data_IF_572032173219
#
_entry.id   IF_572032173219
#
_cell.length_a   1.000
_cell.length_b   1.000
_cell.length_c   1.000
_cell.angle_alpha   90.00
_cell.angle_beta   90.00
_cell.angle_gamma   90.00
#
_symmetry.space_group_name_H-M   'P 1'
#
loop_
_entity.id
_entity.type
_entity.pdbx_description
1 polymer ?
#
# COMPACT_ATOMS: atom_id res chain seq x y z
N UNK A 1 -27.44 -29.04 -14.93
CA UNK A 1 -27.86 -28.17 -13.79
C UNK A 1 -26.85 -28.33 -13.11
N UNK A 2 -26.28 -26.86 -12.59
CA UNK A 2 -24.98 -26.88 -11.75
C UNK A 2 -25.38 -26.72 -10.13
N UNK A 3 -24.62 -27.75 -9.55
CA UNK A 3 -24.82 -27.78 -7.96
C UNK A 3 -25.07 -26.43 -7.17
N UNK A 4 -25.89 -25.92 -7.09
CA UNK A 4 -26.47 -25.56 -5.67
C UNK A 4 -25.35 -25.80 -4.43
N UNK A 5 -24.62 -24.37 -4.77
CA UNK A 5 -23.27 -24.34 -3.33
C UNK A 5 -24.14 -24.19 -1.93
N UNK A 6 -24.32 -25.39 -1.85
CA UNK A 6 -24.24 -25.74 0.07
C UNK A 6 -23.33 -24.72 1.02
N UNK A 7 -24.82 -23.36 1.42
CA UNK A 7 -24.68 -23.10 2.49
C UNK A 7 -23.81 -24.20 3.76
N UNK A 8 -22.10 -24.26 3.71
CA UNK A 8 -21.52 -24.36 4.60
C UNK A 8 -21.64 -23.35 5.81
N UNK A 9 -22.26 -23.94 6.37
CA UNK A 9 -21.52 -23.04 8.73
C UNK A 9 -20.80 -22.41 8.34
N UNK A 10 -20.12 -21.16 8.47
CA UNK A 10 -18.98 -20.97 8.89
C UNK A 10 -18.52 -22.02 9.70
N UNK A 11 -17.74 -23.10 10.17
CA UNK A 11 -17.36 -23.22 11.30
C UNK A 11 -16.62 -22.59 12.17
N UNK A 12 -17.48 -22.73 13.46
CA UNK A 12 -17.02 -21.76 14.72
C UNK A 12 -14.97 -21.97 14.43
N UNK A 13 -14.33 -20.81 15.14
CA UNK A 13 -12.96 -20.71 15.48
C UNK A 13 -12.73 -21.87 16.53
N UNK A 14 -11.69 -22.44 17.04
CA UNK A 14 -11.33 -22.82 18.02
C UNK A 14 -10.92 -21.75 18.78
N UNK A 15 -11.65 -22.17 19.81
CA UNK A 15 -11.67 -21.07 21.21
C UNK A 15 -10.28 -20.87 21.86
N UNK A 16 -9.29 -22.01 21.64
CA UNK A 16 -7.81 -22.00 22.15
C UNK A 16 -7.16 -20.98 21.44
N UNK A 17 -7.38 -21.48 20.14
CA UNK A 17 -6.93 -20.91 19.04
C UNK A 17 -7.29 -19.43 19.06
N UNK A 18 -8.19 -18.99 18.76
CA UNK A 18 -9.08 -17.48 19.19
C UNK A 18 -8.80 -16.72 20.47
N UNK A 19 -8.13 -17.43 21.42
CA UNK A 19 -7.11 -17.10 23.07
C UNK A 19 -5.42 -16.79 22.20
N UNK A 20 -5.02 -17.54 21.44
CA UNK A 20 -3.82 -17.38 21.23
C UNK A 20 -3.90 -16.04 20.19
N UNK A 21 -4.59 -16.02 19.36
CA UNK A 21 -4.83 -14.73 18.67
C UNK A 21 -4.83 -13.18 19.50
N UNK A 22 -5.24 -13.67 20.06
CA UNK A 22 -5.94 -12.03 21.32
C UNK A 22 -4.39 -11.94 21.96
N UNK A 23 -3.19 -12.81 21.82
CA UNK A 23 -2.24 -12.41 22.67
C UNK A 23 -1.36 -11.62 21.23
N UNK A 24 -1.78 -11.47 20.07
CA UNK A 24 -0.51 -11.18 18.89
C UNK A 24 -0.80 -9.62 19.36
N UNK A 25 0.40 -9.21 19.40
CA UNK A 25 0.42 -7.23 19.49
C UNK A 25 0.95 -6.90 18.28
N UNK A 26 0.86 -5.20 18.09
CA UNK A 26 1.73 -4.66 17.43
C UNK A 26 2.89 -4.22 17.38
N UNK A 27 3.76 -4.98 16.43
CA UNK A 27 5.26 -4.16 16.43
C UNK A 27 5.67 -3.60 15.29
N UNK A 28 4.80 -2.87 14.28
CA UNK A 28 4.84 -1.80 13.95
C UNK A 28 3.41 -1.49 13.02
N UNK A 29 2.82 -0.19 13.22
CA UNK A 29 1.46 0.49 12.92
C UNK A 29 1.68 1.74 12.30
N UNK A 30 1.39 1.26 10.91
CA UNK A 30 1.23 2.70 10.08
C UNK A 30 0.24 2.66 9.20
N UNK A 31 -0.48 4.05 9.32
CA UNK A 31 -1.94 4.79 8.80
C UNK A 31 -1.59 5.88 7.80
N UNK A 32 -1.60 5.99 7.22
CA UNK A 32 -2.08 7.39 6.39
C UNK A 32 -3.51 8.14 7.00
N UNK A 33 -3.60 9.77 7.13
CA UNK A 33 -4.97 9.86 7.73
C UNK A 33 -5.49 10.10 6.58
N UNK A 34 -6.83 10.60 6.83
CA UNK A 34 -7.89 10.91 5.49
C UNK A 34 -8.12 12.91 5.64
N UNK A 35 -8.71 12.68 4.72
CA UNK A 35 -8.67 14.35 4.68
C UNK A 35 -10.22 14.36 4.49
N UNK A 36 -10.68 16.04 4.63
CA UNK A 36 -12.24 16.13 5.18
C UNK A 36 -13.50 15.72 4.49
N UNK A 37 -12.83 14.93 2.74
CA UNK A 37 -13.96 13.90 2.39
C UNK A 37 -13.67 12.34 2.58
N UNK A 38 -12.86 11.91 4.13
CA UNK A 38 -12.77 10.63 4.09
C UNK A 38 -11.51 9.77 3.10
N UNK A 39 -10.71 10.62 2.31
CA UNK A 39 -10.15 10.22 1.06
C UNK A 39 -8.32 10.63 1.49
N UNK A 40 -7.18 9.83 1.07
CA UNK A 40 -6.33 10.12 1.49
C UNK A 40 -4.90 10.62 0.38
N UNK A 41 -6.04 11.72 -0.41
CA UNK A 41 -5.41 12.63 -1.84
C UNK A 41 -5.08 14.03 -0.46
N UNK A 42 -4.43 14.77 -1.03
CA UNK A 42 -3.73 15.86 -0.10
C UNK A 42 -2.84 16.46 -0.70
N UNK A 43 -2.86 17.90 -0.73
CA UNK A 43 -1.78 18.82 -1.42
C UNK A 43 -1.09 19.44 -0.78
N UNK A 44 0.32 19.08 -0.91
CA UNK A 44 1.38 19.37 0.11
C UNK A 44 1.15 21.14 0.23
N UNK A 45 1.25 20.99 1.93
CA UNK A 45 1.25 22.68 2.53
C UNK A 45 -0.22 23.09 2.38
N UNK A 46 -1.20 22.66 2.19
CA UNK A 46 -2.86 22.76 2.53
C UNK A 46 -3.01 22.32 4.01
N UNK A 47 -3.87 23.50 4.01
CA UNK A 47 -4.66 23.70 5.46
C UNK A 47 -5.16 22.19 5.90
N UNK A 48 -5.70 21.19 5.25
CA UNK A 48 -6.02 20.18 5.65
C UNK A 48 -4.89 19.46 6.12
N UNK A 49 -3.56 18.99 5.32
CA UNK A 49 -2.17 18.70 5.96
C UNK A 49 -2.26 19.09 7.01
N UNK A 50 -2.34 20.34 7.15
CA UNK A 50 -1.48 21.18 8.24
C UNK A 50 -2.51 20.98 9.47
N UNK A 51 -3.75 20.63 9.76
CA UNK A 51 -4.61 20.43 10.38
C UNK A 51 -4.97 18.98 11.02
N UNK A 52 -4.11 18.28 10.05
CA UNK A 52 -4.23 16.76 10.45
C UNK A 52 -2.60 16.43 10.77
N UNK A 53 -1.69 16.90 10.95
CA UNK A 53 -0.55 17.44 11.81
C UNK A 53 -0.82 17.70 12.98
N UNK A 54 -1.67 18.84 13.51
CA UNK A 54 -1.99 19.47 14.41
C UNK A 54 -2.65 18.37 15.37
N UNK A 55 -3.51 18.13 14.67
CA UNK A 55 -4.30 16.63 15.49
C UNK A 55 -3.33 15.62 15.95
N UNK A 56 -2.19 14.92 14.95
CA UNK A 56 -1.99 14.15 15.15
C UNK A 56 -0.33 14.50 16.43
N UNK A 57 0.12 15.66 16.56
CA UNK A 57 0.65 16.09 17.56
C UNK A 57 0.38 16.04 18.57
N UNK A 58 -1.42 16.68 18.62
CA UNK A 58 -1.70 17.09 20.14
C UNK A 58 -1.57 15.57 20.07
N UNK A 59 -2.45 14.24 20.08
CA UNK A 59 -2.66 13.35 20.37
C UNK A 59 -1.31 12.67 20.63
N UNK A 60 -0.08 12.94 20.08
CA UNK A 60 0.99 12.34 20.74
C UNK A 60 1.86 13.13 21.55
N UNK A 61 1.79 14.45 21.94
CA UNK A 61 1.73 15.07 23.35
C UNK A 61 0.38 14.81 24.48
N UNK A 62 -0.60 14.08 23.86
CA UNK A 62 -1.57 14.07 24.67
C UNK A 62 -0.80 12.15 25.53
N UNK A 63 -0.49 11.40 24.93
CA UNK A 63 0.24 10.29 25.50
C UNK A 63 1.38 10.71 26.21
N UNK A 64 2.28 12.02 26.42
CA UNK A 64 3.10 11.68 26.80
C UNK A 64 4.57 11.41 26.02
N UNK A 65 4.13 11.38 24.82
CA UNK A 65 5.62 11.90 23.90
C UNK A 65 5.86 13.05 23.60
N UNK A 66 7.01 13.19 23.64
CA UNK A 66 8.05 14.30 23.21
C UNK A 66 8.84 14.20 21.95
N UNK A 67 8.09 15.71 20.93
CA UNK A 67 8.74 15.45 19.80
C UNK A 67 10.44 15.96 20.03
N UNK A 68 10.75 15.64 18.51
CA UNK A 68 12.04 15.35 18.83
C UNK A 68 12.63 16.81 17.41
N UNK A 69 14.00 16.56 16.58
CA UNK A 69 14.09 17.33 15.78
C UNK A 69 13.52 17.03 13.90
N UNK A 70 12.82 18.02 13.34
CA UNK A 70 11.85 17.56 12.15
C UNK A 70 13.17 17.39 11.40
N UNK A 71 13.13 15.85 10.30
CA UNK A 71 14.44 15.18 9.41
C UNK A 71 13.68 15.26 8.62
N UNK A 72 14.83 14.67 7.45
CA UNK A 72 14.23 14.42 6.30
C UNK A 72 13.17 13.14 6.63
N UNK A 73 11.91 13.24 5.49
CA UNK A 73 11.29 12.32 4.91
C UNK A 73 11.55 11.13 4.56
N UNK A 74 10.58 9.96 4.56
CA UNK A 74 10.88 8.90 4.22
C UNK A 74 9.43 8.29 3.51
N UNK A 75 9.86 7.05 2.44
CA UNK A 75 8.70 6.95 1.67
C UNK A 75 7.74 7.69 0.92
N UNK A 76 8.51 8.63 0.11
CA UNK A 76 7.96 9.64 -0.24
C UNK A 76 6.74 10.51 0.07
N UNK A 77 7.60 10.53 1.46
CA UNK A 77 7.27 11.93 2.07
C UNK A 77 8.38 13.11 2.25
N UNK A 78 8.48 14.20 2.44
CA UNK A 78 9.63 15.31 2.51
C UNK A 78 10.10 15.09 3.81
N UNK A 79 9.15 15.81 4.77
CA UNK A 79 9.42 15.99 6.28
C UNK A 79 8.77 14.28 7.10
N UNK A 80 9.97 14.16 8.11
CA UNK A 80 9.46 13.39 9.53
C UNK A 80 9.71 14.26 10.68
N UNK A 81 8.58 14.63 11.71
CA UNK A 81 8.63 14.62 13.40
C UNK A 81 8.59 13.56 13.87
N UNK A 82 9.79 13.66 14.43
CA UNK A 82 9.73 11.19 15.35
C UNK A 82 9.61 12.12 16.58
N UNK A 83 8.71 11.32 17.58
CA UNK A 83 8.12 11.38 18.84
C UNK A 83 8.93 10.41 19.51
N UNK A 84 9.78 10.55 20.69
CA UNK A 84 10.41 10.16 21.51
C UNK A 84 9.36 9.80 23.07
N UNK A 85 10.12 8.05 23.40
CA UNK A 85 9.04 8.07 24.50
C UNK A 85 9.99 9.13 26.03
N UNK A 86 11.02 9.31 25.93
CA UNK A 86 11.44 9.95 26.73
C UNK A 86 12.25 11.05 26.28
N UNK A 87 12.51 12.63 26.94
CA UNK A 87 13.16 13.30 25.86
C UNK A 87 14.77 13.12 25.86
N UNK A 88 15.52 12.37 26.70
CA UNK A 88 16.38 11.98 26.73
C UNK A 88 17.03 10.66 25.68
N UNK A 89 15.93 10.17 25.62
CA UNK A 89 16.00 8.76 24.57
C UNK A 89 16.33 9.03 23.09
N UNK A 90 17.01 8.41 22.95
CA UNK A 90 17.19 8.49 20.88
C UNK A 90 16.28 7.81 20.35
N UNK A 91 15.37 7.16 20.80
CA UNK A 91 14.74 5.76 19.91
C UNK A 91 13.25 6.60 19.39
N UNK A 92 13.07 6.82 18.84
CA UNK A 92 11.82 7.49 17.85
C UNK A 92 10.61 6.08 17.83
N UNK A 93 9.31 6.44 18.97
CA UNK A 93 8.39 5.50 19.10
C UNK A 93 7.00 5.71 18.04
N UNK A 94 7.12 7.13 17.79
CA UNK A 94 6.05 7.74 17.07
C UNK A 94 6.78 8.71 15.86
N UNK A 95 6.34 8.68 14.60
CA UNK A 95 6.27 9.51 13.80
C UNK A 95 5.52 10.28 12.78
N UNK A 96 5.22 11.47 12.86
CA UNK A 96 4.46 12.06 11.43
C UNK A 96 5.16 12.43 10.13
N UNK A 97 4.69 11.90 9.29
CA UNK A 97 5.51 11.95 8.01
C UNK A 97 4.52 12.63 6.69
N UNK A 98 5.11 13.81 6.45
CA UNK A 98 4.40 14.82 5.66
C UNK A 98 4.92 15.71 4.42
N UNK A 99 4.16 16.26 4.10
CA UNK A 99 4.74 16.92 2.38
C UNK A 99 5.53 15.80 1.31
N UNK A 100 3.72 14.66 1.53
CA UNK A 100 3.75 13.87 0.33
C UNK A 100 4.24 14.08 -1.45
N UNK A 101 5.52 13.51 -1.86
CA UNK A 101 5.22 13.53 -2.84
C UNK A 101 4.51 12.95 -4.18
N UNK A 102 3.73 11.99 -3.77
CA UNK A 102 2.60 11.64 -4.45
C UNK A 102 1.29 11.79 -3.92
N UNK A 103 0.45 13.43 -3.37
CA UNK A 103 0.15 13.91 -3.05
C UNK A 103 -1.21 13.17 -2.23
N UNK A 104 -0.47 12.57 -0.76
CA UNK A 104 -0.69 11.88 0.13
C UNK A 104 -1.00 12.63 1.34
N UNK A 105 -2.11 12.61 1.93
CA UNK A 105 -2.52 12.97 3.69
C UNK A 105 -1.29 12.53 4.70
N UNK A 106 -0.87 12.80 5.70
CA UNK A 106 0.42 12.52 6.71
C UNK A 106 0.08 11.11 7.07
N UNK A 107 1.43 10.69 7.29
CA UNK A 107 1.21 9.36 7.21
C UNK A 107 2.17 9.40 8.92
N UNK A 108 1.13 8.82 9.62
CA UNK A 108 1.45 8.49 11.00
C UNK A 108 2.05 6.57 11.04
N UNK A 109 3.31 6.80 11.90
CA UNK A 109 3.97 5.39 12.20
C UNK A 109 4.41 5.32 13.55
N UNK A 110 3.98 4.00 14.01
CA UNK A 110 4.26 3.65 15.35
C UNK A 110 5.67 2.69 14.71
N UNK A 111 6.74 2.39 16.02
CA UNK A 111 7.61 1.42 15.81
C UNK A 111 7.48 0.66 17.08
N UNK A 112 8.44 -0.79 17.32
CA UNK A 112 8.16 -1.78 17.97
C UNK A 112 9.18 -0.93 19.45
N UNK A 113 9.35 -0.15 19.49
CA UNK A 113 10.56 -0.20 20.60
C UNK A 113 9.79 -0.18 22.23
N UNK A 114 10.40 -1.23 22.48
CA UNK A 114 9.88 -1.21 23.85
C UNK A 114 8.32 -1.57 24.17
N UNK A 115 7.84 -2.05 23.17
CA UNK A 115 6.45 -2.88 23.51
C UNK A 115 5.21 -1.11 23.23
N UNK A 116 6.13 -0.19 23.01
CA UNK A 116 5.43 1.26 22.28
C UNK A 116 4.01 1.01 21.47
N UNK A 117 4.98 0.49 20.49
CA UNK A 117 3.93 0.44 19.00
C UNK A 117 2.11 -0.62 19.80
N UNK A 118 2.84 -1.65 20.58
CA UNK A 118 1.41 -2.19 20.95
C UNK A 118 0.66 -1.59 21.80
N UNK A 119 0.63 -0.92 23.09
CA UNK A 119 0.39 0.20 23.38
C UNK A 119 -0.23 1.37 22.81
N UNK A 120 -0.07 1.76 22.21
CA UNK A 120 -0.24 3.07 21.26
C UNK A 120 -1.30 2.86 20.13
N UNK A 121 -1.24 1.49 19.44
CA UNK A 121 -1.88 1.65 18.06
C UNK A 121 -3.49 1.68 18.58
N UNK A 122 -4.15 0.51 18.93
CA UNK A 122 -5.57 1.07 19.67
C UNK A 122 -5.70 2.11 19.86
N UNK A 123 -5.10 2.96 21.17
CA UNK A 123 -5.42 4.43 20.85
C UNK A 123 -5.07 5.25 19.48
N UNK A 124 -4.48 5.20 18.75
CA UNK A 124 -4.39 5.63 17.35
C UNK A 124 -5.29 5.69 16.29
N UNK A 125 -5.75 3.90 16.65
CA UNK A 125 -6.43 3.80 15.68
C UNK A 125 -8.01 4.31 15.99
N UNK A 126 -8.70 4.79 17.20
CA UNK A 126 -9.69 4.71 17.89
C UNK A 126 -9.62 6.78 17.49
N UNK A 127 -8.11 7.30 17.74
CA UNK A 127 -8.27 8.62 17.64
C UNK A 127 -8.30 9.05 16.15
N UNK A 128 -8.13 8.52 14.88
CA UNK A 128 -8.64 8.92 13.75
C UNK A 128 -9.01 7.78 13.04
N UNK A 129 -10.59 7.99 13.18
CA UNK A 129 -11.28 6.93 12.58
C UNK A 129 -10.72 7.20 11.18
N UNK A 130 -11.62 6.06 10.40
CA UNK A 130 -11.08 6.20 8.45
C UNK A 130 -9.77 6.44 8.29
N UNK A 131 -8.76 6.42 8.96
CA UNK A 131 -7.22 6.57 8.48
C UNK A 131 -6.95 4.73 7.74
N UNK A 132 -6.41 5.04 7.16
CA UNK A 132 -5.95 3.87 5.99
C UNK A 132 -4.79 2.94 6.31
N UNK A 133 -4.48 1.67 6.80
CA UNK A 133 -3.51 1.23 6.97
C UNK A 133 -2.73 0.93 5.70
N UNK A 134 -0.95 1.56 6.23
CA UNK A 134 -0.21 1.47 5.46
C UNK A 134 0.64 0.17 5.53
N UNK A 135 0.48 -0.08 6.63
CA UNK A 135 1.80 -1.28 7.35
C UNK A 135 0.96 -2.01 8.79
N UNK A 136 1.19 -2.99 8.82
CA UNK A 136 1.16 -3.28 10.22
C UNK A 136 2.29 -4.54 10.18
N UNK A 137 2.76 -4.61 11.30
CA UNK A 137 3.65 -6.07 11.45
C UNK A 137 2.76 -6.52 12.93
N UNK A 138 2.09 -7.88 12.91
CA UNK A 138 1.60 -8.38 13.87
C UNK A 138 2.18 -9.61 14.79
N UNK A 139 2.75 -9.49 16.08
CA UNK A 139 3.97 -10.31 16.27
C UNK A 139 3.44 -11.19 17.47
N UNK A 140 3.55 -12.33 17.86
CA UNK A 140 3.41 -13.27 18.76
C UNK A 140 5.35 -13.26 18.87
N UNK A 141 5.08 -13.61 20.98
CA UNK A 141 6.40 -14.13 21.02
C UNK A 141 6.19 -15.81 21.98
N UNK A 142 6.91 -16.31 21.73
CA UNK A 142 6.92 -17.76 21.77
C UNK A 142 7.82 -18.47 22.55
N UNK A 143 8.48 -19.44 23.43
CA UNK A 143 9.42 -20.19 23.82
C UNK A 143 9.06 -21.31 23.78
N UNK A 144 9.71 -22.34 23.26
CA UNK A 144 9.31 -23.76 23.09
C UNK A 144 10.57 -24.43 22.07
N UNK A 145 11.34 -25.51 23.13
CA UNK A 145 12.71 -26.26 22.07
C UNK A 145 12.12 -26.54 20.78
N UNK A 146 12.90 -26.53 20.29
CA UNK A 146 13.03 -27.20 18.47
C UNK A 146 11.43 -26.18 17.96
N UNK A 147 10.84 -25.32 18.44
CA UNK A 147 9.70 -24.57 17.61
C UNK A 147 10.13 -23.99 16.25
N UNK A 148 11.78 -23.26 16.38
CA UNK A 148 11.50 -22.54 15.11
C UNK A 148 11.95 -23.73 13.71
N UNK A 149 12.56 -24.85 14.40
CA UNK A 149 12.72 -25.94 12.68
C UNK A 149 11.57 -26.49 12.63
N UNK A 150 10.52 -27.12 13.76
CA UNK A 150 8.93 -27.54 13.23
C UNK A 150 8.75 -26.68 12.31
N UNK A 151 8.18 -25.00 13.05
CA UNK A 151 7.70 -23.88 12.23
C UNK A 151 8.05 -24.27 10.34
N UNK A 152 9.68 -24.14 10.43
CA UNK A 152 10.60 -23.85 9.11
C UNK A 152 9.70 -24.98 8.03
N UNK A 153 9.81 -26.61 8.76
CA UNK A 153 9.30 -27.52 8.05
C UNK A 153 7.91 -27.39 7.48
N UNK A 154 6.97 -27.00 8.48
CA UNK A 154 5.43 -26.73 8.24
C UNK A 154 5.37 -25.61 7.11
N UNK A 155 6.54 -24.48 7.28
CA UNK A 155 6.12 -23.18 6.17
C UNK A 155 7.17 -23.88 4.76
N UNK A 156 7.44 -24.92 4.62
CA UNK A 156 8.47 -25.47 3.33
C UNK A 156 7.53 -26.10 2.86
N UNK A 157 6.55 -27.12 3.76
CA UNK A 157 5.39 -27.85 3.49
C UNK A 157 4.61 -26.85 2.93
N UNK A 158 3.88 -26.13 3.35
CA UNK A 158 2.60 -25.04 2.74
C UNK A 158 3.42 -24.29 1.66
N UNK A 159 4.57 -23.62 1.48
CA UNK A 159 5.08 -23.79 0.30
C UNK A 159 5.14 -23.87 -1.16
N UNK A 160 5.59 -25.31 -0.76
CA UNK A 160 5.23 -26.70 -1.61
C UNK A 160 3.89 -26.42 -2.13
N UNK A 161 3.01 -26.44 -1.25
CA UNK A 161 1.34 -26.64 -1.84
C UNK A 161 0.96 -25.61 -2.45
N UNK A 162 1.31 -24.34 -2.14
CA UNK A 162 0.85 -23.20 -2.41
C UNK A 162 2.28 -22.10 -3.61
N UNK A 163 1.96 -22.49 -4.63
CA UNK A 163 2.71 -21.82 -5.69
C UNK A 163 3.12 -20.23 -5.75
N UNK A 164 1.98 -19.74 -5.12
CA UNK A 164 1.83 -18.26 -4.58
C UNK A 164 2.73 -17.50 -3.31
N UNK A 165 2.49 -18.45 -2.29
CA UNK A 165 3.51 -17.86 -1.39
C UNK A 165 5.08 -17.87 -1.53
N UNK A 166 5.67 -18.57 -2.68
CA UNK A 166 6.84 -18.52 -3.51
C UNK A 166 7.64 -19.44 -2.57
N UNK A 167 9.29 -19.83 -2.39
CA UNK A 167 9.68 -20.48 -2.35
C UNK A 167 10.23 -19.96 -0.32
N UNK A 168 10.22 -20.47 0.45
CA UNK A 168 10.72 -19.97 2.34
C UNK A 168 12.09 -19.39 2.07
N UNK A 169 12.74 -18.88 2.30
CA UNK A 169 13.98 -18.32 2.24
C UNK A 169 14.53 -18.02 3.85
N UNK A 170 15.81 -18.31 3.92
CA UNK A 170 15.90 -19.01 5.31
C UNK A 170 17.42 -17.57 5.62
N UNK A 171 17.90 -17.11 6.32
CA UNK A 171 19.04 -16.43 6.75
C UNK A 171 19.35 -16.60 7.94
N UNK A 172 20.60 -16.94 7.98
CA UNK A 172 21.45 -17.43 9.43
C UNK A 172 22.69 -15.98 9.04
N UNK A 173 22.67 -15.94 10.49
CA UNK A 173 23.62 -14.80 10.65
C UNK A 173 23.99 -14.72 12.26
N UNK A 174 24.68 -13.83 12.84
CA UNK A 174 25.15 -13.69 14.13
C UNK A 174 24.06 -12.80 15.09
N UNK A 175 22.88 -12.35 14.26
CA UNK A 175 21.44 -11.94 15.07
C UNK A 175 20.80 -13.23 15.03
N UNK A 176 20.87 -14.72 14.72
CA UNK A 176 20.09 -15.51 15.11
C UNK A 176 19.50 -16.15 13.40
N UNK A 177 18.53 -16.80 13.64
CA UNK A 177 18.27 -17.60 12.25
C UNK A 177 16.71 -16.66 11.98
N UNK A 178 16.53 -16.91 10.68
CA UNK A 178 15.28 -15.87 10.46
C UNK A 178 14.75 -16.74 9.06
N UNK A 179 13.51 -17.63 9.20
CA UNK A 179 13.11 -17.26 7.68
C UNK A 179 11.57 -16.45 6.95
N UNK A 180 11.08 -16.59 6.22
CA UNK A 180 10.74 -15.62 5.75
C UNK A 180 9.80 -16.52 4.42
N UNK A 181 8.23 -16.54 4.52
CA UNK A 181 6.85 -16.68 4.10
C UNK A 181 6.80 -15.49 2.77
N UNK A 182 6.39 -15.80 1.81
CA UNK A 182 5.42 -14.88 1.28
C UNK A 182 6.80 -13.45 0.54
N UNK A 183 6.52 -12.79 -0.51
CA UNK A 183 7.40 -11.58 -0.96
C UNK A 183 7.15 -10.87 -0.08
N UNK A 184 8.22 -9.92 0.26
CA UNK A 184 8.38 -8.90 0.80
C UNK A 184 7.36 -7.54 0.00
N UNK A 185 7.18 -7.83 -0.83
CA UNK A 185 5.83 -7.23 -1.96
C UNK A 185 4.78 -7.09 -1.70
N UNK A 186 4.70 -8.60 -1.29
CA UNK A 186 3.11 -9.16 -1.29
C UNK A 186 2.11 -8.20 0.19
N UNK A 187 0.92 -8.46 0.04
CA UNK A 187 -0.34 -8.29 1.06
C UNK A 187 -0.28 -8.49 2.20
N UNK A 188 0.36 -10.13 2.40
CA UNK A 188 0.61 -10.37 3.61
C UNK A 188 1.77 -11.55 3.18
N UNK A 189 3.24 -10.97 4.37
CA UNK A 189 4.38 -11.83 4.44
C UNK A 189 4.20 -12.47 6.13
N UNK A 190 5.16 -13.48 6.23
CA UNK A 190 5.41 -14.18 7.94
C UNK A 190 6.88 -13.75 7.67
N UNK A 191 7.61 -13.91 8.67
CA UNK A 191 8.75 -13.62 8.93
C UNK A 191 8.56 -14.50 10.58
N UNK A 192 9.36 -15.83 10.88
CA UNK A 192 10.23 -16.28 12.04
C UNK A 192 11.71 -16.11 12.26
N UNK A 193 11.76 -15.39 13.50
CA UNK A 193 13.12 -15.63 14.21
C UNK A 193 13.56 -15.85 15.07
N UNK A 194 14.36 -16.12 15.60
CA UNK A 194 15.40 -15.93 17.17
C UNK A 194 15.19 -14.77 18.01
N UNK A 195 14.18 -14.25 18.78
CA UNK A 195 14.14 -12.70 18.71
C UNK A 195 14.97 -12.32 19.97
N UNK A 196 15.55 -13.25 20.96
CA UNK A 196 16.32 -12.81 21.68
C UNK A 196 18.08 -12.99 21.38
N UNK A 197 18.46 -13.90 20.47
CA UNK A 197 19.45 -13.33 19.87
C UNK A 197 19.46 -12.46 18.88
N UNK A 198 18.41 -11.94 18.55
CA UNK A 198 18.22 -10.51 17.59
C UNK A 198 18.83 -9.12 19.12
N UNK A 199 17.45 -9.14 19.63
CA UNK A 199 17.95 -8.25 20.87
C UNK A 199 19.59 -8.80 21.54
N UNK A 200 20.03 -9.63 21.69
CA UNK A 200 21.34 -9.57 22.23
C UNK A 200 22.44 -8.64 21.09
N UNK A 201 22.36 -9.13 20.16
CA UNK A 201 23.20 -8.41 18.86
C UNK A 201 23.08 -7.04 18.56
N UNK A 202 21.94 -6.31 18.86
CA UNK A 202 21.01 -5.05 18.96
C UNK A 202 21.80 -4.37 20.16
N UNK A 203 22.13 -5.34 21.33
CA UNK A 203 22.80 -4.69 22.57
C UNK A 203 21.56 -4.48 23.66
N UNK A 204 20.62 -5.02 23.57
CA UNK A 204 19.31 -4.69 24.02
C UNK A 204 19.23 -5.54 25.73
N UNK A 205 19.82 -6.63 25.33
CA UNK A 205 19.84 -7.60 26.69
C UNK A 205 21.31 -8.20 26.37
N UNK A 206 21.85 -8.57 27.45
CA UNK A 206 23.32 -9.40 27.24
C UNK A 206 23.49 -10.69 26.76
N UNK A 207 24.30 -10.90 26.88
CA UNK A 207 24.22 -12.61 25.64
C UNK A 207 24.01 -13.80 26.44
N UNK A 208 23.96 -13.61 28.35
CA UNK A 208 24.02 -14.12 29.21
C UNK A 208 22.21 -14.29 29.69
N UNK A 209 21.50 -13.42 28.97
CA UNK A 209 19.71 -13.82 29.15
C UNK A 209 19.34 -14.56 28.01
N UNK A 210 20.22 -14.29 26.90
CA UNK A 210 19.15 -14.57 25.94
C UNK A 210 18.70 -16.18 25.98
N UNK A 211 17.42 -16.17 26.16
CA UNK A 211 16.23 -17.52 25.52
C UNK A 211 16.54 -18.15 24.41
N UNK A 212 16.82 -19.03 24.15
CA UNK A 212 17.60 -19.85 22.81
C UNK A 212 16.40 -20.33 22.54
N UNK A 213 15.05 -20.28 22.89
CA UNK A 213 14.10 -21.50 22.46
C UNK A 213 13.08 -20.08 22.09
N UNK A 214 13.25 -18.85 22.54
CA UNK A 214 12.58 -17.77 22.58
C UNK A 214 12.53 -17.04 21.01
N UNK A 215 11.23 -17.74 19.92
CA UNK A 215 11.20 -17.15 19.12
C UNK A 215 10.03 -15.93 18.40
N UNK A 216 9.92 -15.26 17.47
CA UNK A 216 8.94 -14.33 17.28
C UNK A 216 8.43 -14.67 15.91
N UNK A 217 7.12 -14.64 16.15
CA UNK A 217 6.00 -15.31 14.18
C UNK A 217 5.60 -13.60 14.21
N UNK A 218 5.90 -13.19 12.57
CA UNK A 218 5.59 -11.58 13.09
C UNK A 218 4.83 -11.85 11.47
N UNK A 219 3.93 -11.44 11.33
CA UNK A 219 2.81 -11.30 10.39
C UNK A 219 3.10 -9.75 9.93
N UNK A 220 3.26 -9.71 8.43
CA UNK A 220 3.44 -8.30 7.82
C UNK A 220 2.19 -8.11 7.25
N UNK A 221 1.20 -6.82 6.89
CA UNK A 221 0.15 -6.87 6.37
C UNK A 221 0.24 -5.48 5.66
N UNK A 222 0.13 -5.22 4.21
CA UNK A 222 0.32 -4.39 3.30
C UNK A 222 -1.05 -4.55 2.20
N UNK A 223 -2.24 -3.90 3.03
CA UNK A 223 -3.76 -3.91 2.43
C UNK A 223 -3.25 -3.55 1.20
N UNK A 224 -4.02 -4.00 -0.10
CA UNK A 224 -4.64 -3.11 -1.27
C UNK A 224 -5.56 -1.83 -0.66
N UNK A 225 -5.54 -0.88 -1.84
CA UNK A 225 -6.42 0.24 -1.31
C UNK A 225 -7.65 -0.11 -1.21
N UNK A 226 -8.70 -0.49 -1.82
CA UNK A 226 -9.94 -1.11 -0.84
C UNK A 226 -10.00 -1.81 0.48
N UNK A 227 -9.04 -2.08 0.98
CA UNK A 227 -9.06 -2.54 2.43
C UNK A 227 -8.37 -1.56 3.15
N UNK A 228 -7.77 -1.00 2.57
CA UNK A 228 -6.71 -0.24 4.00
C UNK A 228 -7.62 0.36 4.68
N UNK A 229 -8.79 1.20 4.86
CA UNK A 229 -9.65 1.40 5.66
C UNK A 229 -10.33 0.61 6.74
N UNK A 230 -10.59 -0.93 6.62
CA UNK A 230 -11.30 -1.41 7.16
C UNK A 230 -10.39 -2.53 7.86
N UNK A 231 -9.20 -2.73 7.15
CA UNK A 231 -8.16 -3.07 7.93
C UNK A 231 -7.12 -2.29 8.86
N UNK A 232 -7.32 -0.64 8.96
CA UNK A 232 -6.84 -0.21 9.80
C UNK A 232 -7.93 -0.12 11.01
N UNK A 233 -8.98 -0.67 11.38
CA UNK A 233 -9.85 -0.86 12.67
C UNK A 233 -9.36 -2.54 13.20
N UNK A 234 -8.73 -3.13 12.38
CA UNK A 234 -8.89 -4.62 13.40
C UNK A 234 -7.39 -4.81 14.04
N UNK A 235 -7.54 -5.43 14.86
CA UNK A 235 -6.50 -5.92 16.27
C UNK A 235 -5.69 -7.26 15.45
N UNK A 236 -4.59 -6.89 15.93
CA UNK A 236 -3.60 -7.79 15.24
C UNK A 236 -3.66 -9.26 14.91
N UNK A 237 -4.50 -9.76 16.01
CA UNK A 237 -4.73 -11.22 15.31
C UNK A 237 -6.67 -11.10 14.47
N UNK A 238 -7.13 -10.14 14.49
CA UNK A 238 -7.71 -10.36 13.79
C UNK A 238 -7.67 -10.09 12.17
N UNK A 239 -6.50 -9.13 11.84
CA UNK A 239 -5.55 -9.12 10.93
C UNK A 239 -5.33 -10.73 9.95
N UNK A 240 -4.58 -11.49 10.80
CA UNK A 240 -4.08 -12.72 10.46
C UNK A 240 -5.45 -13.43 9.84
N UNK A 241 -6.75 -13.43 10.73
CA UNK A 241 -7.83 -14.12 10.20
C UNK A 241 -8.30 -13.56 8.63
N UNK A 242 -7.88 -12.30 8.62
CA UNK A 242 -8.34 -11.74 6.78
C UNK A 242 -7.60 -12.72 5.53
N UNK A 243 -6.43 -13.52 5.77
CA UNK A 243 -6.03 -13.99 4.80
C UNK A 243 -6.05 -15.96 5.12
N UNK A 244 -6.48 -16.15 3.96
CA UNK A 244 -6.41 -17.49 3.62
C UNK A 244 -5.25 -18.80 4.61
N UNK A 245 -4.14 -18.17 3.77
CA UNK A 245 -3.07 -18.91 3.97
C UNK A 245 -2.52 -18.94 5.06
N UNK A 246 -2.26 -17.28 6.13
CA UNK A 246 -1.97 -17.00 7.29
C UNK A 246 -3.03 -17.67 8.18
N UNK A 247 -4.37 -17.94 7.98
CA UNK A 247 -5.63 -18.84 9.31
C UNK A 247 -4.60 -20.32 8.72
N UNK A 248 -4.34 -21.06 7.54
CA UNK A 248 -4.02 -22.04 7.59
C UNK A 248 -2.78 -22.59 8.06
N UNK A 249 -1.82 -21.75 8.23
CA UNK A 249 -0.63 -21.75 8.91
C UNK A 249 -0.71 -21.27 10.45
N UNK A 250 -1.11 -20.44 11.00
CA UNK A 250 -1.21 -20.57 12.67
C UNK A 250 -1.95 -21.54 12.88
N UNK A 251 -3.07 -22.11 12.44
CA UNK A 251 -4.19 -23.66 12.69
C UNK A 251 -3.25 -24.64 13.17
N UNK A 252 -1.86 -24.74 12.13
CA UNK A 252 -1.15 -25.73 12.29
C UNK A 252 0.08 -25.33 13.23
N UNK A 253 0.23 -23.99 13.77
CA UNK A 253 1.23 -23.57 14.19
C UNK A 253 0.44 -23.77 15.97
N UNK A 254 -0.32 -23.51 15.99
CA UNK A 254 -1.29 -23.46 17.10
C UNK A 254 -1.03 -25.24 17.84
N UNK A 255 -1.06 -26.16 16.99
CA UNK A 255 -1.02 -27.77 16.87
C UNK A 255 0.37 -27.98 17.30
N UNK A 256 1.69 -27.40 16.31
CA UNK A 256 3.24 -27.51 17.12
C UNK A 256 3.07 -26.72 18.35
N UNK A 257 2.47 -25.34 18.59
CA UNK A 257 2.64 -25.26 20.02
C UNK A 257 1.90 -25.15 20.84
N UNK A 258 1.33 -26.68 20.53
CA UNK A 258 0.78 -27.33 21.54
C UNK A 258 -0.42 -26.46 22.32
N UNK A 259 -0.87 -25.78 21.61
CA UNK A 259 -2.07 -24.82 22.28
C UNK A 259 -3.43 -25.34 22.06
N UNK A 260 -3.57 -26.44 20.73
CA UNK A 260 -4.60 -27.26 20.43
C UNK A 260 -3.93 -28.70 20.47
N UNK A 261 -4.94 -29.86 20.87
CA UNK A 261 -4.56 -31.16 20.37
C UNK A 261 -4.55 -31.65 19.34
N UNK A 262 -5.04 -30.79 18.05
CA UNK A 262 -5.27 -30.87 16.42
C UNK A 262 -4.99 -29.90 15.77
N UNK A 263 -4.58 -29.66 14.83
CA UNK A 263 -4.90 -28.40 13.53
C UNK A 263 -6.58 -27.86 14.16
N UNK A 264 -6.86 -26.95 14.53
CA UNK A 264 -7.95 -26.16 14.91
C UNK A 264 -8.35 -25.65 13.64
N UNK A 265 -9.20 -24.68 13.18
CA UNK A 265 -9.86 -24.12 12.49
C UNK A 265 -10.32 -22.40 12.67
N UNK A 266 -9.81 -21.98 12.16
CA UNK A 266 -10.17 -20.32 12.29
C UNK A 266 -11.10 -19.60 11.38
N UNK A 267 -12.11 -19.13 11.21
CA UNK A 267 -12.97 -18.35 10.78
C UNK A 267 -12.28 -17.06 9.73
N UNK A 268 -13.26 -16.60 9.19
CA UNK A 268 -12.82 -16.01 8.28
C UNK A 268 -13.38 -14.41 8.88
N UNK A 269 -12.11 -13.37 8.83
CA UNK A 269 -12.46 -11.93 8.93
C UNK A 269 -12.80 -11.30 8.03
N UNK A 270 -13.96 -11.02 8.28
CA UNK A 270 -14.50 -9.62 7.02
C UNK A 270 -13.77 -8.28 7.14
N UNK A 271 -13.46 -8.08 6.07
CA UNK A 271 -13.02 -6.66 5.79
C UNK A 271 -14.06 -5.60 4.85
N UNK A 272 -14.55 -4.80 5.74
CA UNK A 272 -15.29 -4.15 4.81
C UNK A 272 -13.91 -3.33 3.98
N UNK A 273 -14.62 -3.57 2.19
CA UNK A 273 -14.18 -3.07 1.61
C UNK A 273 -14.72 -1.56 1.09
N UNK A 274 -13.88 -0.57 1.09
CA UNK A 274 -14.41 0.48 -0.11
C UNK A 274 -15.08 0.04 -1.20
N UNK A 275 -16.56 0.66 -1.28
CA UNK A 275 -16.51 0.63 -2.81
C UNK A 275 -16.09 1.95 -3.20
N UNK A 276 -15.47 1.78 -3.69
CA UNK A 276 -15.46 3.65 -4.97
C UNK A 276 -16.19 3.38 -5.67
N UNK A 277 -16.92 4.11 -6.09
CA UNK A 277 -18.07 4.58 -7.11
C UNK A 277 -17.16 5.00 -8.19
N UNK A 278 -16.83 4.16 -9.21
CA UNK A 278 -16.62 4.09 -10.71
C UNK A 278 -16.65 4.95 -11.30
N UNK A 279 -16.26 6.29 -11.01
CA UNK A 279 -16.89 7.85 -11.54
C UNK A 279 -16.23 7.29 -13.10
N UNK A 280 -16.60 8.16 -14.04
CA UNK A 280 -16.17 8.04 -15.24
C UNK A 280 -14.91 8.79 -15.57
N UNK A 281 -15.02 10.80 -14.76
CA UNK A 281 -13.91 10.77 -14.39
C UNK A 281 -12.52 10.05 -14.07
N UNK A 282 -12.62 9.09 -13.11
CA UNK A 282 -11.78 8.51 -12.47
C UNK A 282 -11.28 7.62 -13.37
N UNK A 283 -12.15 6.37 -13.84
CA UNK A 283 -11.59 5.63 -14.59
C UNK A 283 -10.66 6.23 -16.14
N UNK A 284 -11.16 7.66 -16.58
CA UNK A 284 -10.70 8.28 -17.56
C UNK A 284 -9.18 8.59 -17.26
N UNK A 285 -9.35 9.52 -15.96
CA UNK A 285 -7.84 9.72 -15.46
C UNK A 285 -6.76 8.45 -15.10
N UNK A 286 -7.31 7.25 -14.61
CA UNK A 286 -6.13 5.97 -14.51
C UNK A 286 -6.19 5.44 -16.12
N UNK A 287 -6.94 5.65 -17.02
CA UNK A 287 -6.49 5.36 -18.07
C UNK A 287 -5.50 6.18 -18.99
N UNK A 288 -5.71 7.46 -18.54
CA UNK A 288 -4.69 8.54 -19.05
C UNK A 288 -3.37 8.41 -18.15
N UNK A 289 -3.18 8.37 -17.09
CA UNK A 289 -1.90 8.40 -16.03
C UNK A 289 -1.43 6.38 -16.54
N UNK A 290 -2.23 5.09 -16.87
CA UNK A 290 -1.72 4.06 -17.27
C UNK A 290 -1.47 4.30 -18.42
N UNK A 291 -1.40 4.76 -19.63
CA UNK A 291 -1.25 5.05 -21.02
C UNK A 291 -0.44 6.60 -21.52
N UNK A 292 -0.62 7.42 -20.57
CA UNK A 292 0.54 8.68 -20.60
C UNK A 292 1.49 8.43 -21.74
N UNK A 293 2.46 7.60 -21.24
CA UNK A 293 3.93 7.32 -21.55
C UNK A 293 3.89 6.61 -23.19
N UNK A 294 2.56 6.20 -23.97
CA UNK A 294 2.04 5.55 -24.55
C UNK A 294 1.68 6.37 -25.74
N UNK A 295 0.96 7.02 -25.09
CA UNK A 295 0.47 8.18 -26.26
C UNK A 295 1.30 9.39 -26.52
N UNK A 296 2.22 9.44 -25.69
CA UNK A 296 3.03 10.61 -25.65
C UNK A 296 4.37 10.39 -26.84
N UNK A 297 5.02 8.86 -26.87
CA UNK A 297 5.61 8.00 -27.93
C UNK A 297 4.67 8.17 -28.77
N UNK A 298 3.47 7.97 -29.21
CA UNK A 298 2.96 8.01 -30.55
C UNK A 298 2.34 9.07 -30.97
N UNK A 299 2.23 10.39 -30.67
CA UNK A 299 2.61 11.85 -30.52
C UNK A 299 3.79 12.35 -30.79
N UNK A 300 4.71 11.94 -30.32
CA UNK A 300 6.35 12.34 -31.01
C UNK A 300 6.48 11.45 -31.60
N UNK A 301 5.96 10.37 -32.24
CA UNK A 301 6.44 9.44 -33.38
C UNK A 301 5.98 10.43 -35.12
N UNK A 302 4.63 10.25 -34.48
CA UNK A 302 3.80 11.02 -35.22
C UNK A 302 4.72 12.36 -36.07
N UNK A 303 4.73 13.47 -34.80
CA UNK A 303 5.37 14.66 -35.56
C UNK A 303 7.03 14.43 -36.11
N UNK A 304 7.64 13.59 -35.44
CA UNK A 304 8.83 13.14 -36.43
C UNK A 304 8.79 12.98 -37.58
N UNK A 305 7.72 11.98 -38.27
CA UNK A 305 7.31 11.99 -39.10
C UNK A 305 6.77 12.89 -39.99
N UNK A 306 5.62 13.88 -39.65
CA UNK A 306 4.90 14.78 -40.24
C UNK A 306 6.35 15.44 -40.62
N UNK A 307 7.78 16.02 -39.71
CA UNK A 307 8.20 16.37 -39.64
C UNK A 307 9.16 16.60 -40.92
N UNK A 308 10.00 15.52 -40.77
CA UNK A 308 10.24 14.26 -42.46
C UNK A 308 9.66 14.14 -43.12
N UNK A 309 8.67 14.74 -43.29
CA UNK A 309 7.35 14.70 -44.69
C UNK A 309 7.27 15.96 -45.56
N UNK A 310 7.83 16.75 -44.55
CA UNK A 310 8.14 18.08 -45.39
C UNK A 310 6.62 18.79 -44.30
N UNK A 311 6.11 18.47 -43.92
CA UNK A 311 4.58 18.79 -43.15
C UNK A 311 4.72 20.27 -42.40
N UNK A 312 6.17 20.32 -41.59
CA UNK A 312 6.59 21.71 -41.01
C UNK A 312 7.69 22.20 -41.56
N UNK A 313 7.67 23.12 -41.74
CA UNK A 313 8.64 24.36 -42.53
C UNK A 313 9.71 24.38 -40.85
N UNK A 314 9.40 24.38 -40.11
CA UNK A 314 10.71 24.45 -39.19
C UNK A 314 11.10 23.44 -38.31
N UNK A 315 12.09 23.11 -37.70
CA UNK A 315 13.27 22.39 -37.11
C UNK A 315 12.93 22.29 -35.02
N UNK A 316 11.80 23.37 -34.65
CA UNK A 316 11.12 23.73 -33.85
C UNK A 316 10.29 23.21 -33.56
N UNK A 317 9.81 22.34 -32.98
CA UNK A 317 8.64 21.53 -32.27
C UNK A 317 7.71 22.26 -31.21
N UNK A 318 6.63 23.20 -31.25
CA UNK A 318 6.09 23.78 -30.40
C UNK A 318 5.27 22.94 -29.23
N UNK A 319 5.49 23.18 -27.88
CA UNK A 319 4.65 22.00 -27.02
C UNK A 319 3.16 22.10 -27.30
N UNK A 320 2.13 23.59 -27.88
CA UNK A 320 1.18 23.12 -28.74
C UNK A 320 0.84 22.33 -29.52
N UNK A 321 1.89 22.15 -30.73
CA UNK A 321 2.11 21.19 -31.44
C UNK A 321 1.40 19.44 -30.94
N UNK A 322 2.93 19.25 -29.66
CA UNK A 322 2.42 18.06 -29.31
C UNK A 322 0.94 17.84 -28.81
N UNK A 323 0.17 18.94 -28.28
CA UNK A 323 -0.75 18.21 -27.54
C UNK A 323 -2.06 18.89 -28.61
N UNK A 324 -1.96 19.23 -29.58
CA UNK A 324 -2.73 19.14 -30.74
C UNK A 324 -2.47 17.73 -30.96
N UNK A 325 -1.45 17.15 -31.70
CA UNK A 325 -1.16 15.61 -31.87
C UNK A 325 -1.56 14.85 -31.06
N UNK A 326 -1.53 15.13 -29.94
CA UNK A 326 -2.04 14.35 -28.47
C UNK A 326 -3.68 14.35 -28.33
N UNK A 327 -4.41 15.60 -28.77
CA UNK A 327 -5.79 15.21 -28.76
C UNK A 327 -6.29 14.55 -29.91
N UNK A 328 -5.80 14.37 -31.13
CA UNK A 328 -6.04 13.75 -32.17
C UNK A 328 -6.03 12.66 -32.11
N UNK A 329 -4.37 12.08 -31.65
CA UNK A 329 -4.42 10.55 -31.36
C UNK A 329 -5.74 9.76 -30.24
N UNK A 330 -5.81 10.78 -29.15
CA UNK A 330 -6.97 10.36 -28.15
C UNK A 330 -8.64 10.34 -28.72
N UNK A 331 -8.36 11.38 -29.61
CA UNK A 331 -9.96 11.45 -30.35
C UNK A 331 -9.99 10.10 -31.28
N UNK A 332 -9.20 9.99 -32.26
CA UNK A 332 -8.60 8.44 -32.93
C UNK A 332 -9.14 7.32 -32.25
N UNK A 333 -8.91 7.20 -31.04
CA UNK A 333 -8.84 6.00 -29.98
C UNK A 333 -10.21 5.57 -29.73
N UNK A 334 -10.66 6.79 -29.52
CA UNK A 334 -12.20 6.39 -28.40
C UNK A 334 -13.03 7.02 -29.87
N UNK A 335 -13.36 7.01 -30.89
CA UNK A 335 -13.68 7.11 -31.78
C UNK A 335 -13.68 5.50 -32.57
N UNK A 336 -12.59 4.47 -32.36
CA UNK A 336 -12.37 3.15 -32.93
C UNK A 336 -13.75 2.40 -31.84
N UNK A 337 -14.03 2.66 -30.61
CA UNK A 337 -14.51 1.53 -29.63
C UNK A 337 -15.87 2.36 -29.00
N UNK A 338 -16.25 1.39 -29.86
CA UNK A 338 -17.83 0.62 -29.31
C UNK A 338 -18.02 0.27 -27.44
N UNK A 339 -16.68 0.15 -26.83
CA UNK A 339 -16.15 0.14 -25.88
C UNK A 339 -16.63 1.26 -24.18
N UNK A 340 -16.12 2.26 -25.48
CA UNK A 340 -16.44 3.51 -24.51
C UNK A 340 -18.44 3.71 -24.07
N UNK A 341 -18.93 3.02 -25.38
CA UNK A 341 -20.52 3.57 -25.27
C UNK A 341 -21.06 2.32 -24.29
N UNK A 342 -20.17 1.39 -24.20
CA UNK A 342 -20.74 -0.05 -23.39
C UNK A 342 -20.63 0.47 -22.06
N UNK A 343 -19.62 1.45 -21.90
CA UNK A 343 -19.07 1.64 -20.42
C UNK A 343 -20.26 2.71 -20.15
N UNK A 344 -21.15 3.46 -21.08
CA UNK A 344 -21.38 4.41 -20.77
C UNK A 344 -22.76 3.75 -20.39
N UNK A 345 -23.36 3.06 -20.91
CA UNK A 345 -25.15 2.56 -20.67
C UNK A 345 -24.77 1.76 -19.40
N UNK A 346 -23.64 1.14 -19.10
CA UNK A 346 -23.02 0.70 -17.52
C UNK A 346 -22.85 1.37 -16.31
N UNK A 347 -22.72 2.27 -16.57
CA UNK A 347 -22.69 3.37 -15.58
C UNK A 347 -24.05 3.97 -15.70
N UNK A 348 -25.03 3.64 -16.07
CA UNK A 348 -26.09 4.71 -16.41
C UNK A 348 -26.12 6.24 -16.86
N UNK A 349 -24.96 6.37 -17.03
CA UNK A 349 -24.83 7.78 -17.95
C UNK A 349 -26.68 8.26 -18.88
N UNK A 350 -26.68 9.39 -18.99
CA UNK A 350 -28.16 10.15 -19.73
C UNK A 350 -27.71 9.06 -21.31
N UNK A 351 -28.96 8.15 -21.44
CA UNK A 351 -28.92 7.31 -22.57
C UNK A 351 -29.66 8.11 -23.68
N UNK A 352 -30.00 9.10 -23.63
CA UNK A 352 -30.93 10.20 -24.43
C UNK A 352 -29.84 10.76 -25.41
N UNK A 353 -28.27 10.78 -25.17
CA UNK A 353 -27.48 11.75 -25.47
C UNK A 353 -26.93 10.69 -26.56
N UNK A 354 -27.11 11.19 -28.29
CA UNK A 354 -26.45 10.66 -29.28
C UNK A 354 -24.65 10.01 -28.57
N UNK A 355 -24.73 8.87 -29.05
CA UNK A 355 -23.31 8.41 -29.15
C UNK A 355 -21.86 9.29 -29.68
N UNK A 356 -22.27 10.07 -30.65
CA UNK A 356 -21.33 11.09 -31.48
C UNK A 356 -21.02 12.44 -30.10
N UNK A 357 -22.07 12.74 -30.02
CA UNK A 357 -22.53 14.05 -28.76
C UNK A 357 -21.75 13.57 -27.29
N UNK A 358 -22.14 12.49 -27.02
CA UNK A 358 -21.18 12.12 -26.11
C UNK A 358 -19.73 12.20 -26.01
N UNK A 359 -19.03 11.38 -27.26
CA UNK A 359 -17.78 11.68 -27.16
C UNK A 359 -17.34 12.45 -27.19
N UNK A 360 -17.96 13.59 -28.02
CA UNK A 360 -17.09 14.92 -28.29
C UNK A 360 -17.52 15.30 -26.63
N UNK A 361 -18.69 15.31 -25.30
CA UNK A 361 -18.35 15.80 -24.42
C UNK A 361 -17.83 15.44 -23.59
N UNK A 362 -17.52 14.13 -23.85
CA UNK A 362 -16.23 13.35 -22.84
C UNK A 362 -15.19 13.27 -23.21
N UNK A 363 -14.72 13.76 -24.45
CA UNK A 363 -13.39 14.27 -24.59
C UNK A 363 -13.27 15.72 -23.90
N UNK A 364 -14.10 16.61 -24.93
CA UNK A 364 -13.82 18.37 -24.13
C UNK A 364 -13.41 17.90 -22.26
N UNK A 365 -14.41 17.10 -21.19
CA UNK A 365 -14.44 17.38 -20.39
C UNK A 365 -13.16 16.62 -19.90
N UNK A 366 -12.04 15.70 -20.40
CA UNK A 366 -11.12 15.03 -20.29
C UNK A 366 -10.11 16.13 -20.35
N UNK A 367 -10.24 16.60 -21.47
CA UNK A 367 -8.82 17.83 -22.08
C UNK A 367 -9.10 18.94 -21.65
N UNK A 368 -10.27 19.47 -20.75
CA UNK A 368 -10.27 20.34 -19.85
C UNK A 368 -9.89 20.55 -18.42
N UNK A 369 -9.51 19.33 -17.96
CA UNK A 369 -8.50 18.69 -17.12
C UNK A 369 -7.12 19.46 -16.98
N UNK A 370 -6.72 20.76 -16.89
CA UNK A 370 -5.22 21.67 -16.81
C UNK A 370 -4.48 20.58 -16.35
N UNK A 371 -4.65 19.71 -15.04
CA UNK A 371 -3.71 18.82 -14.50
C UNK A 371 -3.15 17.61 -15.80
N UNK A 372 -4.08 17.11 -16.65
CA UNK A 372 -4.00 15.73 -17.00
C UNK A 372 -3.35 15.89 -18.90
N UNK A 373 -3.63 17.25 -19.17
CA UNK A 373 -3.26 18.03 -20.33
C UNK A 373 -1.66 18.34 -20.00
N UNK A 374 -1.28 19.17 -18.83
CA UNK A 374 -0.04 19.56 -17.97
C UNK A 374 0.78 18.40 -18.35
N UNK A 375 0.21 17.54 -17.70
CA UNK A 375 1.16 15.88 -17.15
C UNK A 375 1.25 14.95 -18.35
N UNK A 376 0.47 15.27 -19.60
CA UNK A 376 0.84 14.59 -20.59
C UNK A 376 1.72 15.69 -21.69
N UNK A 377 1.58 16.94 -21.64
CA UNK A 377 2.05 17.52 -22.28
C UNK A 377 4.13 17.51 -21.95
N UNK A 378 4.08 17.72 -20.50
CA UNK A 378 5.67 17.58 -20.02
C UNK A 378 6.07 15.57 -20.13
N UNK A 379 5.25 15.15 -20.34
CA UNK A 379 5.97 13.50 -20.46
C UNK A 379 6.42 13.67 -22.07
N UNK A 380 5.37 14.08 -22.82
CA UNK A 380 5.39 13.66 -24.31
C UNK A 380 6.50 15.20 -24.86
N UNK A 381 6.82 16.06 -23.91
CA UNK A 381 8.56 16.78 -24.11
C UNK A 381 9.46 16.19 -23.99
N UNK A 382 9.30 15.75 -22.91
CA UNK A 382 10.71 14.79 -21.91
C UNK A 382 11.04 14.16 -23.23
N UNK A 383 9.96 13.27 -23.71
CA UNK A 383 10.05 12.07 -24.52
C UNK A 383 10.90 12.56 -25.96
N UNK A 384 9.83 13.70 -26.58
CA UNK A 384 10.77 14.29 -27.47
C UNK A 384 12.11 14.94 -27.43
N UNK A 385 12.43 14.91 -25.97
CA UNK A 385 13.59 15.83 -26.44
C UNK A 385 14.85 14.93 -25.99
N UNK A 386 14.33 14.09 -25.18
CA UNK A 386 15.65 12.63 -25.25
C UNK A 386 16.18 12.34 -26.97
N UNK A 387 14.87 12.91 -27.57
CA UNK A 387 15.18 11.68 -28.97
C UNK A 387 15.50 12.55 -30.17
N UNK A 388 15.04 13.75 -29.78
CA UNK A 388 15.85 14.63 -31.10
C UNK A 388 16.67 15.42 -30.68
N UNK A 389 17.83 14.88 -29.80
CA UNK A 389 19.23 15.59 -29.74
C UNK A 389 19.70 14.60 -29.93
N UNK A 390 19.51 13.04 -30.50
CA UNK A 390 20.17 12.51 -31.21
C UNK A 390 19.97 12.42 -32.89
N UNK A 391 18.77 13.04 -32.83
CA UNK A 391 18.27 13.20 -34.92
C UNK A 391 19.06 15.07 -35.25
N UNK A 392 18.92 15.67 -34.28
CA UNK A 392 19.54 16.91 -34.20
C UNK A 392 18.64 18.20 -34.79
N UNK A 393 17.28 17.87 -34.18
CA UNK A 393 16.07 18.78 -34.00
C UNK A 393 16.39 19.14 -32.47
N UNK A 394 16.01 20.84 -33.02
CA UNK A 394 16.03 21.60 -31.15
C UNK A 394 14.17 21.75 -31.08
N UNK A 395 14.57 21.33 -29.64
CA UNK A 395 13.19 21.37 -28.89
C UNK A 395 13.35 22.80 -27.88
N UNK A 396 12.08 23.69 -28.78
CA UNK A 396 12.26 24.95 -27.39
C UNK A 396 11.53 24.60 -26.27
N UNK A 397 11.94 24.91 -25.03
CA UNK A 397 11.36 24.93 -23.52
C UNK A 397 10.42 25.92 -22.83
#
# INVERSE_FOLDING_TARGET
>A
MKPKAKNLKEAATDPALAALLDDFFFDWFQITLPNDEGKSDCRAGSDQEAKAIDAAIAWAVAKGLHPGQIMGGHNGYRAALPFLSDPESRETVFRINSGSTAGLMPNLMLTGGHGACADLAPGLQEAFPGARLSRADAALDWSQAGLWDDLLVMAKTLSQANAKLGGVRVIESDMGRTFYLGSRTSTVSLRVYEKDRERAAKGVIDAADIDPDLIRIEWTFRPQSKSKAGMACLAPGEMIRTSVWARDFMARAAAIMQVTKRVGRLSKQEVVREVREKTLEGTARHGVEQYANTFARLAAARLVERHHDGRYDTAILEPDDIQAEAVEIFGALLNETDAAWKICVQERLDVTMDPDQWRASYLHELLDQPRIIDEFRDRAYDFMAARMTVSGLQVTA
#
